data_IF_660502976869
#
_entry.id   IF_660502976869
#
_cell.length_a   1.000
_cell.length_b   1.000
_cell.length_c   1.000
_cell.angle_alpha   90.00
_cell.angle_beta   90.00
_cell.angle_gamma   90.00
#
_symmetry.space_group_name_H-M   'P 1'
#
loop_
_entity.id
_entity.type
_entity.pdbx_description
1 polymer ?
#
# COMPACT_ATOMS: atom_id res chain seq x y z
N UNK A 1 -8.77 -0.53 0.65
CA UNK A 1 -7.92 0.13 0.71
C UNK A 1 -8.02 1.07 1.96
N UNK A 2 -6.50 2.03 2.30
CA UNK A 2 -6.36 2.66 3.25
C UNK A 2 -7.32 3.67 4.13
N UNK A 3 -7.13 4.74 2.96
CA UNK A 3 -8.26 5.58 2.65
C UNK A 3 -9.47 5.13 2.06
N UNK A 4 -10.41 4.82 2.73
CA UNK A 4 -11.17 3.70 2.57
C UNK A 4 -12.22 3.91 1.59
N UNK A 5 -12.30 5.13 0.67
CA UNK A 5 -13.34 5.47 -0.21
C UNK A 5 -12.73 5.79 -1.49
N UNK A 6 -11.10 5.21 -1.73
CA UNK A 6 -10.02 5.11 -2.79
C UNK A 6 -10.39 3.68 -3.20
N UNK A 7 -11.56 3.26 -4.19
CA UNK A 7 -12.37 1.78 -4.43
C UNK A 7 -11.51 1.56 -5.72
N UNK A 8 -10.33 2.13 -6.79
CA UNK A 8 -9.82 1.39 -7.63
C UNK A 8 -8.77 -0.03 -7.30
N UNK A 9 -7.92 0.23 -6.17
CA UNK A 9 -7.22 -0.95 -5.97
C UNK A 9 -8.13 -2.74 -5.45
N UNK A 10 -9.36 -1.76 -4.65
CA UNK A 10 -10.42 -2.95 -4.29
C UNK A 10 -10.58 -3.60 -5.43
N UNK A 11 -10.92 -2.97 -6.59
CA UNK A 11 -11.67 -3.77 -7.36
C UNK A 11 -10.47 -4.42 -7.99
N UNK A 12 -9.40 -3.57 -8.31
CA UNK A 12 -8.54 -4.47 -8.94
C UNK A 12 -8.08 -5.86 -8.18
N UNK A 13 -7.96 -5.64 -6.32
CA UNK A 13 -7.85 -6.76 -5.90
C UNK A 13 -8.84 -7.85 -6.25
N UNK A 14 -10.29 -7.58 -6.22
CA UNK A 14 -11.26 -8.27 -6.53
C UNK A 14 -11.10 -9.02 -7.92
N UNK A 15 -10.46 -8.41 -9.24
CA UNK A 15 -10.44 -9.17 -10.09
C UNK A 15 -8.86 -10.31 -10.06
N UNK A 16 -8.03 -9.44 -9.60
CA UNK A 16 -6.76 -10.46 -8.73
C UNK A 16 -6.96 -11.48 -8.37
N UNK A 17 -7.89 -11.62 -7.34
CA UNK A 17 -7.76 -12.82 -6.54
C UNK A 17 -8.72 -14.16 -7.42
N UNK A 18 -9.20 -14.16 -8.43
CA UNK A 18 -9.36 -15.65 -9.36
C UNK A 18 -7.81 -16.24 -9.83
N UNK A 19 -7.46 -14.99 -10.44
CA UNK A 19 -6.01 -14.95 -11.08
C UNK A 19 -4.61 -16.02 -9.83
N UNK A 20 -4.79 -15.32 -9.22
CA UNK A 20 -4.15 -15.99 -8.10
C UNK A 20 -4.43 -17.36 -7.39
N UNK A 21 -5.72 -17.52 -7.28
CA UNK A 21 -6.53 -19.21 -6.74
C UNK A 21 -6.08 -20.00 -7.98
N UNK A 22 -6.25 -19.44 -9.32
CA UNK A 22 -5.40 -20.76 -10.39
C UNK A 22 -3.87 -20.85 -10.69
N UNK A 23 -3.38 -19.37 -9.95
CA UNK A 23 -1.80 -19.98 -9.48
C UNK A 23 -1.64 -20.73 -8.37
N UNK A 24 -2.43 -20.59 -7.83
CA UNK A 24 -2.16 -21.74 -6.66
C UNK A 24 -2.47 -22.91 -6.94
N UNK A 25 -3.75 -23.13 -7.67
CA UNK A 25 -3.84 -24.14 -7.91
C UNK A 25 -2.72 -25.12 -8.91
N UNK A 26 -1.99 -24.36 -9.96
CA UNK A 26 -1.21 -24.54 -10.85
C UNK A 26 0.04 -24.72 -10.11
N UNK A 27 0.42 -24.16 -8.90
CA UNK A 27 1.53 -24.26 -8.12
C UNK A 27 2.93 -23.57 -8.61
N UNK A 28 2.20 -22.21 -9.15
CA UNK A 28 2.68 -21.27 -9.88
C UNK A 28 3.33 -20.03 -8.61
N UNK A 29 2.49 -19.82 -7.53
CA UNK A 29 3.07 -19.22 -6.46
C UNK A 29 4.63 -19.49 -5.97
N UNK A 30 5.32 -18.73 -5.82
CA UNK A 30 6.82 -19.07 -5.56
C UNK A 30 6.75 -19.03 -3.60
N UNK A 31 6.08 -17.73 -3.06
CA UNK A 31 6.30 -17.01 -2.25
C UNK A 31 4.84 -17.29 -1.80
N UNK A 32 4.91 -16.00 -0.38
CA UNK A 32 3.96 -15.52 0.44
C UNK A 32 3.45 -14.81 -0.29
N UNK A 33 1.86 -14.63 -0.39
CA UNK A 33 1.34 -13.49 -0.89
C UNK A 33 -0.01 -13.33 0.47
N UNK A 34 0.33 -11.79 0.81
CA UNK A 34 -1.07 -11.13 1.72
C UNK A 34 -1.45 -10.28 1.08
N UNK A 35 -2.65 -10.49 1.08
CA UNK A 35 -3.54 -9.52 0.23
C UNK A 35 -4.46 -9.10 1.31
N UNK A 36 -4.65 -7.78 1.36
CA UNK A 36 -5.67 -6.63 2.32
C UNK A 36 -6.23 -5.89 1.34
N UNK A 37 -7.56 -6.60 0.91
CA UNK A 37 -8.55 -5.50 -0.23
C UNK A 37 -8.88 -4.64 0.76
N UNK A 38 -9.83 -4.42 2.65
CA UNK A 38 -10.19 -3.88 3.00
C UNK A 38 -8.97 -3.17 4.24
N UNK A 39 -7.84 -2.67 3.99
CA UNK A 39 -6.72 -2.44 5.21
C UNK A 39 -7.01 -1.46 5.92
N UNK A 40 -8.49 -0.50 5.87
CA UNK A 40 -8.87 0.51 6.72
C UNK A 40 -10.35 -0.34 7.29
N UNK A 41 -10.60 -0.82 7.71
CA UNK A 41 -12.28 -1.51 8.44
C UNK A 41 -13.00 -0.31 9.54
N UNK A 42 -12.19 0.98 9.98
CA UNK A 42 -12.35 2.21 10.70
C UNK A 42 -13.08 3.27 9.79
N UNK A 43 -12.19 3.64 8.95
CA UNK A 43 -12.73 4.81 7.58
C UNK A 43 -13.81 3.91 7.20
N UNK A 44 -13.48 2.51 6.59
CA UNK A 44 -15.22 2.17 6.11
C UNK A 44 -16.29 2.62 6.77
N UNK A 45 -16.49 2.09 7.81
CA UNK A 45 -17.26 2.40 8.70
C UNK A 45 -17.83 3.96 8.99
N UNK A 46 -17.13 5.09 8.47
CA UNK A 46 -17.38 6.13 9.04
C UNK A 46 -18.35 6.90 7.89
N UNK A 47 -19.44 7.39 7.91
CA UNK A 47 -20.22 8.13 7.76
C UNK A 47 -21.28 9.60 7.74
N UNK A 48 -21.09 10.29 7.27
CA UNK A 48 -21.69 11.77 7.59
C UNK A 48 -22.28 12.08 6.99
N UNK A 49 -23.72 12.32 7.14
CA UNK A 49 -24.82 13.15 6.35
C UNK A 49 -24.89 11.91 4.91
N UNK A 50 -24.69 11.06 5.03
CA UNK A 50 -24.71 9.86 3.74
C UNK A 50 -23.45 10.02 3.06
N UNK A 51 -22.43 10.81 3.59
CA UNK A 51 -21.15 10.76 2.58
C UNK A 51 -20.27 10.20 3.48
N UNK A 52 -19.17 9.17 3.01
CA UNK A 52 -18.25 8.14 2.95
C UNK A 52 -17.31 9.39 3.58
N UNK A 53 -16.69 8.97 4.90
CA UNK A 53 -15.87 9.99 5.17
C UNK A 53 -14.77 8.95 5.97
N UNK A 54 -14.01 8.49 5.08
CA UNK A 54 -13.08 7.11 4.72
C UNK A 54 -11.61 7.46 4.81
N UNK A 55 -10.95 9.22 4.97
CA UNK A 55 -9.69 10.04 4.79
C UNK A 55 -8.94 9.91 6.05
N UNK A 56 -9.92 10.37 7.36
CA UNK A 56 -9.48 10.70 8.63
C UNK A 56 -9.90 10.00 9.49
N UNK A 57 -9.63 9.84 10.72
CA UNK A 57 -10.17 9.07 11.69
C UNK A 57 -10.97 10.15 12.37
N UNK A 58 -12.41 9.56 12.76
CA UNK A 58 -13.05 10.76 13.34
C UNK A 58 -12.68 11.57 14.52
N UNK A 59 -12.26 10.79 15.32
CA UNK A 59 -11.87 10.80 16.73
C UNK A 59 -10.41 11.74 17.06
N UNK A 60 -9.89 11.35 16.13
CA UNK A 60 -8.30 12.00 16.20
C UNK A 60 -8.03 12.79 15.21
N UNK A 61 -8.96 12.85 13.95
CA UNK A 61 -8.75 13.71 12.54
C UNK A 61 -7.09 13.22 12.48
N UNK A 62 -6.45 12.69 12.50
CA UNK A 62 -5.40 11.82 11.73
C UNK A 62 -5.68 11.50 10.50
N UNK A 63 -5.07 11.71 9.79
CA UNK A 63 -4.99 10.99 8.32
C UNK A 63 -4.74 9.46 8.25
N UNK A 64 -5.47 8.56 7.94
CA UNK A 64 -5.03 7.17 7.90
C UNK A 64 -4.03 6.95 7.32
N UNK A 65 -3.39 7.51 5.93
CA UNK A 65 -1.87 7.46 5.57
C UNK A 65 -0.75 8.55 5.98
N UNK A 66 -1.04 9.00 7.67
CA UNK A 66 0.11 9.48 8.09
C UNK A 66 -0.06 9.02 9.72
N UNK A 67 1.41 9.42 9.88
CA UNK A 67 1.71 9.02 11.26
C UNK A 67 2.06 7.27 11.90
N UNK A 68 2.68 6.38 10.63
CA UNK A 68 2.98 5.66 10.47
C UNK A 68 4.08 5.31 11.91
N UNK A 69 4.51 4.03 12.70
CA UNK A 69 5.43 3.90 13.47
C UNK A 69 6.62 3.70 12.41
N UNK A 70 7.86 4.43 11.91
CA UNK A 70 8.91 4.01 11.42
C UNK A 70 9.94 3.39 12.34
N UNK A 71 10.21 2.31 12.01
CA UNK A 71 11.07 1.40 12.81
C UNK A 71 12.34 1.39 12.41
N UNK A 72 13.33 1.03 13.65
CA UNK A 72 15.12 1.70 13.26
C UNK A 72 15.68 0.19 12.65
N UNK A 73 14.77 -0.84 12.53
CA UNK A 73 15.19 -1.72 11.60
C UNK A 73 14.20 -2.58 11.36
N UNK A 74 13.92 -3.48 9.79
CA UNK A 74 12.93 -4.39 9.79
C UNK A 74 12.45 -5.61 10.94
N UNK A 75 12.35 -5.26 12.39
CA UNK A 75 12.51 -6.19 13.23
C UNK A 75 10.79 -5.70 13.80
N UNK A 76 9.69 -6.89 14.34
CA UNK A 76 8.63 -6.24 14.87
C UNK A 76 8.99 -6.22 16.13
N UNK A 77 10.27 -6.48 16.57
CA UNK A 77 10.58 -6.10 17.83
C UNK A 77 10.65 -4.45 18.42
N UNK A 78 10.42 -3.49 17.29
CA UNK A 78 10.66 -1.73 17.28
C UNK A 78 9.10 -1.46 17.11
N UNK A 79 8.08 -2.59 16.94
CA UNK A 79 6.76 -2.10 16.67
C UNK A 79 6.36 -1.13 18.03
N UNK A 80 5.39 -0.29 18.02
CA UNK A 80 5.63 0.13 19.27
C UNK A 80 4.01 -0.35 20.20
N UNK A 81 4.19 -0.39 21.68
CA UNK A 81 2.90 -1.01 22.35
C UNK A 81 1.40 -0.16 22.26
N UNK A 82 0.67 -0.85 21.25
CA UNK A 82 -0.25 0.30 21.06
C UNK A 82 -1.61 -0.73 21.88
N UNK A 83 -1.71 -1.05 23.15
CA UNK A 83 -2.25 -1.79 24.11
C UNK A 83 -3.34 -0.78 24.66
N UNK A 84 -2.94 0.55 24.70
CA UNK A 84 -3.84 1.46 25.14
C UNK A 84 -3.96 2.72 23.84
N UNK A 85 -3.39 2.35 22.75
CA UNK A 85 -3.57 3.16 21.66
C UNK A 85 -4.84 3.17 21.31
N UNK A 86 -5.08 4.33 20.36
CA UNK A 86 -6.60 4.53 19.45
C UNK A 86 -6.69 3.64 18.52
N UNK A 87 -7.71 3.40 17.71
CA UNK A 87 -8.05 1.98 16.82
C UNK A 87 -7.02 2.35 15.72
N UNK A 88 -7.32 3.50 14.86
CA UNK A 88 -6.02 3.61 13.95
C UNK A 88 -4.50 3.73 14.24
N UNK A 89 -4.42 3.78 15.23
CA UNK A 89 -2.93 3.63 15.86
C UNK A 89 -2.49 2.08 15.91
N UNK A 90 -3.74 1.47 16.42
CA UNK A 90 -3.26 -0.42 16.09
C UNK A 90 -3.50 -0.76 14.71
N UNK A 91 -4.09 0.22 14.19
CA UNK A 91 -4.44 -0.09 12.55
C UNK A 91 -2.83 -0.04 12.04
N UNK A 92 -2.37 0.88 12.29
CA UNK A 92 -1.05 1.37 11.36
C UNK A 92 -0.22 0.50 12.15
N UNK A 93 -0.06 0.14 13.35
CA UNK A 93 1.32 -0.42 14.00
C UNK A 93 1.13 -2.81 13.32
N UNK A 94 -0.51 -2.92 12.56
CA UNK A 94 -0.54 -3.97 12.46
C UNK A 94 -0.66 -3.75 10.80
N UNK A 95 -0.85 -2.81 10.23
CA UNK A 95 -0.47 -3.04 8.82
C UNK A 95 0.99 -2.83 8.41
N UNK A 96 2.08 -2.16 9.44
CA UNK A 96 3.60 -2.11 9.36
C UNK A 96 3.56 -3.45 9.59
N UNK A 97 3.07 -4.15 10.27
CA UNK A 97 3.80 -5.70 10.81
C UNK A 97 3.41 -6.78 10.00
N UNK A 98 2.21 -6.67 9.01
CA UNK A 98 2.04 -7.12 7.84
C UNK A 98 2.62 -7.16 6.55
N UNK A 99 3.97 -5.33 6.64
CA UNK A 99 5.04 -5.60 5.64
C UNK A 99 5.77 -5.88 5.77
N UNK A 100 6.62 -6.10 6.89
CA UNK A 100 7.45 -6.76 6.96
C UNK A 100 7.52 -7.51 6.80
N UNK A 101 9.25 -8.09 6.04
CA UNK A 101 9.71 -9.25 5.83
C UNK A 101 9.42 -9.57 4.44
N UNK A 102 8.17 -8.84 3.74
CA UNK A 102 8.19 -8.75 1.84
C UNK A 102 8.77 -7.74 1.14
N UNK A 103 9.18 -8.49 0.25
CA UNK A 103 10.46 -7.79 -0.77
C UNK A 103 9.34 -6.70 -1.60
N UNK A 104 8.44 -6.97 -1.95
CA UNK A 104 6.65 -6.63 -2.77
C UNK A 104 5.66 -6.32 -1.57
N UNK A 105 5.44 -4.64 -1.98
CA UNK A 105 4.90 -4.07 -0.50
C UNK A 105 4.44 -2.85 -1.99
N UNK A 106 2.71 -3.14 -2.47
CA UNK A 106 2.02 -2.10 -2.92
C UNK A 106 0.79 -2.21 -2.31
N UNK A 107 1.22 -0.11 -1.79
CA UNK A 107 -0.33 0.44 -1.38
C UNK A 107 -0.83 0.96 -2.39
N UNK A 108 -2.30 0.10 -2.43
CA UNK A 108 -3.46 0.54 -3.58
C UNK A 108 -4.05 2.05 -3.38
N UNK A 109 -3.72 2.65 -3.58
CA UNK A 109 -4.24 3.89 -3.71
C UNK A 109 -5.64 4.77 -5.25
N UNK A 110 -6.04 5.54 -5.27
CA UNK A 110 -5.92 7.07 -5.86
C UNK A 110 -6.07 8.12 -6.17
N UNK A 111 -6.44 9.25 -7.10
CA UNK A 111 -6.50 10.83 -6.75
C UNK A 111 -7.97 10.99 -6.57
N UNK A 112 -8.30 12.25 -6.25
CA UNK A 112 -9.46 12.69 -6.81
C UNK A 112 -9.84 12.04 -8.40
N UNK A 113 -9.01 13.06 -9.35
CA UNK A 113 -8.86 13.13 -10.55
C UNK A 113 -7.59 12.89 -10.79
N UNK A 114 -7.09 12.12 -11.84
CA UNK A 114 -5.82 12.12 -12.18
C UNK A 114 -5.45 10.58 -12.94
N UNK A 115 -4.06 11.12 -13.50
CA UNK A 115 -3.68 9.59 -14.62
C UNK A 115 -3.11 8.59 -13.57
N UNK A 116 -2.44 7.35 -14.06
CA UNK A 116 -2.08 6.75 -12.73
C UNK A 116 -0.72 6.88 -12.72
N UNK A 117 -0.04 6.48 -11.41
CA UNK A 117 1.44 7.11 -11.48
C UNK A 117 1.86 6.20 -9.84
N UNK A 118 3.15 5.86 -9.76
CA UNK A 118 3.72 5.72 -8.68
C UNK A 118 4.70 6.50 -7.89
N UNK A 119 4.00 6.85 -6.57
CA UNK A 119 5.44 7.36 -5.67
C UNK A 119 6.11 6.16 -5.21
N UNK A 120 7.30 6.88 -5.66
CA UNK A 120 8.99 5.97 -5.15
C UNK A 120 9.79 6.49 -4.48
N UNK A 121 10.06 6.03 -3.46
CA UNK A 121 11.37 6.58 -3.10
C UNK A 121 12.62 6.36 -3.88
N UNK A 122 13.79 7.28 -3.70
CA UNK A 122 14.58 7.47 -4.61
C UNK A 122 15.88 6.21 -4.62
N UNK A 123 15.76 5.26 -3.64
CA UNK A 123 16.82 4.28 -3.51
C UNK A 123 15.90 3.42 -4.23
N UNK A 124 15.00 3.07 -4.74
CA UNK A 124 13.97 2.10 -5.50
C UNK A 124 14.39 2.31 -6.67
N UNK A 125 14.73 3.91 -7.15
CA UNK A 125 14.80 4.37 -8.80
C UNK A 125 15.84 4.34 -9.02
N UNK A 126 16.53 3.45 -10.43
CA UNK A 126 15.65 3.12 -11.32
C UNK A 126 15.23 1.23 -11.49
N UNK A 127 15.56 0.77 -10.47
CA UNK A 127 15.23 -0.78 -10.27
C UNK A 127 13.84 -1.33 -10.48
N UNK A 128 13.22 -0.11 -10.01
CA UNK A 128 11.30 -0.60 -10.13
C UNK A 128 10.99 0.15 -11.58
N UNK A 129 11.44 0.59 -12.01
CA UNK A 129 11.75 0.38 -14.22
C UNK A 129 10.27 -0.27 -14.26
N UNK A 130 10.58 -2.09 -14.40
CA UNK A 130 9.93 -2.86 -14.85
C UNK A 130 8.49 -2.79 -14.01
N UNK A 131 8.18 -2.28 -12.69
CA UNK A 131 6.67 -2.24 -11.73
C UNK A 131 6.19 -1.26 -12.18
N UNK A 132 7.04 -0.28 -12.52
CA UNK A 132 6.23 1.09 -13.52
C UNK A 132 5.64 0.53 -14.85
N UNK A 133 6.26 0.13 -15.65
CA UNK A 133 5.84 -0.63 -16.69
C UNK A 133 4.85 -1.40 -16.38
N UNK A 134 4.43 -2.81 -15.61
CA UNK A 134 3.65 -3.45 -15.66
C UNK A 134 2.39 -2.97 -14.98
N UNK A 135 2.84 -1.91 -13.95
CA UNK A 135 1.64 -1.15 -13.78
C UNK A 135 0.72 -0.36 -14.66
N UNK A 136 1.39 -0.28 -16.13
CA UNK A 136 0.68 0.78 -17.24
C UNK A 136 0.47 2.16 -16.48
N UNK A 137 1.71 2.61 -15.79
CA UNK A 137 1.56 3.95 -15.07
C UNK A 137 2.00 5.18 -16.07
N UNK A 138 1.17 6.58 -15.89
CA UNK A 138 1.91 7.26 -16.68
C UNK A 138 2.92 8.31 -16.57
N UNK A 139 3.30 8.25 -15.13
CA UNK A 139 4.26 8.99 -14.20
C UNK A 139 4.38 7.54 -12.76
N UNK A 140 6.21 8.42 -12.93
CA UNK A 140 6.95 8.06 -11.35
C UNK A 140 7.09 9.46 -10.62
N UNK A 141 6.91 9.39 -9.47
CA UNK A 141 7.18 10.82 -8.23
C UNK A 141 7.80 10.51 -7.62
N UNK A 142 9.45 11.05 -7.52
CA UNK A 142 10.37 10.21 -7.00
C UNK A 142 10.08 11.54 -5.25
N UNK A 143 10.56 10.20 -4.54
CA UNK A 143 11.15 11.54 -3.13
C UNK A 143 12.05 10.71 -2.08
N UNK A 144 12.09 11.37 -1.41
CA UNK A 144 13.51 11.12 -0.82
C UNK A 144 13.55 11.19 0.65
N UNK A 145 12.16 12.09 1.26
CA UNK A 145 12.41 12.11 2.88
C UNK A 145 11.02 11.73 2.72
N UNK A 146 10.66 11.08 4.21
CA UNK A 146 8.88 11.13 4.75
C UNK A 146 8.97 11.90 5.98
N UNK A 147 8.45 12.76 6.46
CA UNK A 147 8.65 13.88 7.19
C UNK A 147 7.08 13.64 8.47
N UNK A 148 6.36 12.87 7.45
CA UNK A 148 4.84 12.62 6.95
C UNK A 148 4.39 11.35 8.13
N UNK A 149 5.15 10.09 7.90
CA UNK A 149 4.81 8.65 7.83
C UNK A 149 4.00 8.35 7.37
N UNK A 150 3.79 7.84 6.22
CA UNK A 150 3.30 7.37 4.86
C UNK A 150 3.51 6.01 5.41
N UNK A 151 2.29 5.09 5.20
CA UNK A 151 2.78 3.49 5.01
C UNK A 151 3.43 3.05 4.26
N UNK A 152 3.76 3.50 3.19
CA UNK A 152 4.76 3.14 1.89
C UNK A 152 6.29 3.50 2.61
N UNK A 153 6.42 5.17 3.00
CA UNK A 153 7.33 5.24 3.78
C UNK A 153 7.76 4.48 5.13
N UNK A 154 6.57 4.22 6.35
CA UNK A 154 7.02 2.86 7.21
C UNK A 154 7.55 1.39 6.76
N UNK A 155 6.86 1.30 5.43
CA UNK A 155 7.39 0.15 4.60
C UNK A 155 8.54 -0.04 4.18
N UNK A 156 9.20 0.91 3.79
CA UNK A 156 10.98 1.09 3.09
C UNK A 156 11.86 1.72 4.19
N UNK A 157 11.68 2.41 5.26
CA UNK A 157 12.59 3.44 6.18
C UNK A 157 13.16 2.57 6.80
N UNK A 158 12.93 1.04 7.65
CA UNK A 158 13.85 0.07 8.38
C UNK A 158 14.67 -0.42 7.50
N UNK A 159 14.51 -0.12 5.68
CA UNK A 159 15.46 -1.16 5.00
C UNK A 159 16.87 -0.10 4.79
N UNK A 160 16.61 1.26 4.82
CA UNK A 160 17.87 2.01 4.61
C UNK A 160 18.90 2.30 5.17
N UNK A 161 18.73 1.81 6.21
CA UNK A 161 20.18 2.13 6.89
C UNK A 161 20.60 0.31 7.42
N UNK A 162 20.34 -0.21 6.59
CA UNK A 162 20.73 -1.84 7.08
C UNK A 162 21.92 -2.47 5.97
N UNK A 163 22.42 -3.59 6.31
CA UNK A 163 23.13 -4.57 5.43
C UNK A 163 22.77 -4.79 4.04
N UNK A 164 23.27 -4.91 3.01
CA UNK A 164 22.63 -4.93 1.64
C UNK A 164 21.95 -6.22 1.29
N UNK A 165 22.31 -7.04 1.97
CA UNK A 165 21.58 -8.53 1.99
C UNK A 165 20.02 -8.45 2.44
N UNK A 166 20.05 -7.67 3.33
CA UNK A 166 18.96 -7.23 3.51
C UNK A 166 17.59 -6.18 3.34
N UNK A 167 18.80 -5.03 2.83
CA UNK A 167 18.01 -3.87 2.14
C UNK A 167 17.07 -4.79 1.20
N UNK A 168 17.95 -5.27 -0.33
CA UNK A 168 17.68 -5.84 -0.87
C UNK A 168 17.19 -4.84 -2.79
N UNK A 169 17.52 -3.96 -2.23
CA UNK A 169 17.12 -2.87 -3.37
C UNK A 169 17.52 -2.90 -4.68
N UNK A 170 18.42 -4.36 -5.18
CA UNK A 170 18.07 -4.61 -6.59
C UNK A 170 16.48 -5.19 -6.47
N UNK A 171 16.11 -5.51 -5.65
CA UNK A 171 14.86 -6.79 -6.33
C UNK A 171 13.23 -6.00 -5.27
N UNK A 172 13.71 -5.06 -4.45
CA UNK A 172 12.73 -4.51 -3.35
C UNK A 172 11.55 -3.66 -3.95
N UNK A 173 10.56 -3.87 -3.95
CA UNK A 173 9.59 -2.78 -4.84
C UNK A 173 8.51 -2.45 -3.50
N UNK A 174 8.57 -1.07 -2.93
CA UNK A 174 7.63 -0.60 -2.26
C UNK A 174 7.11 0.83 -2.90
N UNK A 175 5.71 0.95 -2.71
CA UNK A 175 5.63 1.73 -3.83
C UNK A 175 4.03 2.20 -2.65
N UNK A 176 3.51 3.38 -3.29
CA UNK A 176 2.25 3.77 -3.23
C UNK A 176 1.86 3.86 -4.71
N UNK A 177 1.03 3.05 -5.21
CA UNK A 177 -0.16 2.86 -6.34
C UNK A 177 -1.06 4.07 -6.39
N UNK A 178 -0.91 5.02 -7.23
CA UNK A 178 -1.92 6.02 -7.21
C UNK A 178 -2.44 5.47 -8.84
N UNK A 179 -3.99 5.08 -8.51
CA UNK A 179 -4.62 4.82 -9.79
C UNK A 179 -5.01 5.96 -9.98
N UNK A 180 -6.43 6.19 -11.63
CA UNK A 180 -6.46 7.31 -11.90
C UNK A 180 -7.29 8.19 -10.65
N UNK A 181 -8.91 8.54 -11.16
CA UNK A 181 -9.69 9.30 -10.20
C UNK A 181 -10.46 8.17 -9.35
N UNK A 182 -10.72 9.01 -8.25
CA UNK A 182 -12.44 7.91 -7.56
C UNK A 182 -13.38 7.52 -8.06
N UNK A 183 -13.74 8.38 -8.66
CA UNK A 183 -14.74 7.75 -10.26
C UNK A 183 -14.57 6.24 -11.16
N UNK A 184 -13.49 6.71 -11.48
CA UNK A 184 -12.69 5.25 -12.38
C UNK A 184 -12.65 4.10 -11.87
N UNK A 185 -13.82 3.73 -11.69
CA UNK A 185 -14.08 2.17 -10.86
C UNK A 185 -15.43 1.39 -12.23
N UNK A 186 -14.78 0.94 -12.22
CA UNK A 186 -15.41 -0.23 -13.56
C UNK A 186 -14.58 -1.82 -13.92
N UNK A 187 -15.28 -2.52 -14.28
CA UNK A 187 -14.66 -4.20 -14.68
C UNK A 187 -13.93 -4.10 -15.15
N UNK A 188 -13.74 -3.21 -16.90
CA UNK A 188 -12.66 -3.62 -17.54
C UNK A 188 -11.19 -2.71 -16.80
N UNK A 189 -11.11 -1.53 -16.21
CA UNK A 189 -10.51 -0.76 -15.62
C UNK A 189 -9.55 -1.79 -14.24
N UNK A 190 -10.43 -2.49 -13.56
CA UNK A 190 -10.57 -3.56 -12.39
C UNK A 190 -9.57 -4.95 -13.39
N UNK A 191 -9.78 -5.49 -14.37
CA UNK A 191 -9.08 -5.98 -14.99
C UNK A 191 -8.28 -6.08 -15.83
N UNK A 192 -8.08 -4.60 -16.30
CA UNK A 192 -6.94 -4.16 -16.15
C UNK A 192 -5.44 -3.71 -15.33
N UNK A 193 -5.93 -3.31 -14.47
CA UNK A 193 -5.18 -3.28 -13.04
C UNK A 193 -5.05 -4.28 -12.12
N UNK A 194 -5.47 -5.68 -12.45
CA UNK A 194 -5.08 -6.58 -11.67
C UNK A 194 -4.34 -7.35 -12.75
N UNK A 195 -4.33 -6.93 -13.94
CA UNK A 195 -2.98 -7.71 -14.76
C UNK A 195 -1.53 -7.05 -14.37
N UNK A 196 -1.62 -6.13 -14.04
CA UNK A 196 -0.77 -5.06 -13.69
C UNK A 196 0.14 -5.87 -12.81
N UNK A 197 -1.00 -6.03 -11.99
CA UNK A 197 -0.75 -6.73 -10.00
C UNK A 197 -0.41 -8.09 -9.98
N UNK A 198 -0.54 -9.35 -11.54
CA UNK A 198 -0.09 -9.96 -11.80
C UNK A 198 1.32 -10.66 -11.90
#
# INVERSE_FOLDING_TARGET
ALHAGELPGVVAIDALMPMLATAEAEGRIKGAITVVPWANPIGRAQYHFGEHQGRFHLGTRTNFNRGFPLLAAPDTAFLPDTTLGTADQRLKTRLVQLSLGHDIVLDLHCDDEGLAYLYIHTSLWPTMADCAAAMGVDAVVLWSEDSSGTFEGASIMPYQNVPANVSRFDRRVVTTVEYRGMLDVDGALAEADAEGLY
#
